data_IF_952436138559
#
_entry.id   IF_952436138559
#
_cell.length_a   1.000
_cell.length_b   1.000
_cell.length_c   1.000
_cell.angle_alpha   90.00
_cell.angle_beta   90.00
_cell.angle_gamma   90.00
#
_symmetry.space_group_name_H-M   'P 1'
#
loop_
_entity.id
_entity.type
_entity.pdbx_description
1 polymer ?
#
# COMPACT_ATOMS: atom_id res chain seq x y z
N UNK A 1 -25.90 -4.35 1.97
CA UNK A 1 -24.74 -3.45 1.44
C UNK A 1 -23.92 -3.34 2.68
N UNK A 2 -22.36 -3.77 2.18
CA UNK A 2 -21.31 -3.92 3.19
C UNK A 2 -20.75 -2.69 4.06
N UNK A 3 -20.41 -2.42 5.29
CA UNK A 3 -20.04 -1.50 6.30
C UNK A 3 -18.58 -1.16 5.44
N UNK A 4 -18.42 0.01 5.18
CA UNK A 4 -17.36 0.78 4.53
C UNK A 4 -16.30 1.32 5.85
N UNK A 5 -16.00 0.74 6.65
CA UNK A 5 -15.03 1.21 7.47
C UNK A 5 -13.69 2.30 7.48
N UNK A 6 -13.53 2.48 5.88
CA UNK A 6 -12.60 3.51 6.00
C UNK A 6 -13.02 4.80 5.49
N UNK A 7 -14.30 4.93 5.11
CA UNK A 7 -14.98 6.32 4.91
C UNK A 7 -15.08 6.66 6.67
N UNK A 8 -15.72 5.66 7.04
CA UNK A 8 -16.23 5.80 8.29
C UNK A 8 -15.62 6.23 9.05
N UNK A 9 -14.25 6.04 9.58
CA UNK A 9 -13.14 6.21 10.42
C UNK A 9 -12.34 7.42 9.72
N UNK A 10 -12.32 7.77 8.70
CA UNK A 10 -11.94 9.10 8.41
C UNK A 10 -12.79 10.12 8.70
N UNK A 11 -14.36 10.03 8.56
CA UNK A 11 -15.51 11.30 8.90
C UNK A 11 -15.14 10.87 10.62
N UNK A 12 -15.01 9.68 11.18
CA UNK A 12 -14.93 10.01 12.48
C UNK A 12 -13.80 10.75 13.12
N UNK A 13 -12.39 10.73 12.23
CA UNK A 13 -11.46 11.26 12.54
C UNK A 13 -11.80 13.06 12.89
N UNK A 14 -12.41 13.44 11.25
CA UNK A 14 -12.71 14.97 10.96
C UNK A 14 -13.42 15.04 12.32
N UNK A 15 -14.42 14.32 12.44
CA UNK A 15 -15.19 14.81 13.77
C UNK A 15 -14.65 15.24 14.83
N UNK A 16 -13.93 14.23 15.38
CA UNK A 16 -13.56 14.10 17.02
C UNK A 16 -12.23 14.44 17.15
N UNK A 17 -11.37 14.67 16.18
CA UNK A 17 -10.03 15.24 16.20
C UNK A 17 -9.90 16.40 15.51
N UNK A 18 -10.62 17.33 15.23
CA UNK A 18 -10.32 18.76 14.59
C UNK A 18 -9.05 19.24 14.73
N UNK A 19 -8.64 18.75 15.61
CA UNK A 19 -7.27 19.72 15.83
C UNK A 19 -5.87 18.86 15.29
N UNK A 20 -6.30 17.63 15.11
CA UNK A 20 -5.31 16.70 14.53
C UNK A 20 -4.49 17.46 13.22
N UNK A 21 -3.36 17.46 12.88
CA UNK A 21 -2.78 18.27 12.25
C UNK A 21 -3.01 19.61 11.67
N UNK A 22 -3.47 20.17 12.77
CA UNK A 22 -4.38 22.22 12.10
C UNK A 22 -2.75 22.54 11.52
N UNK A 23 -1.38 22.73 11.89
CA UNK A 23 -0.58 22.86 11.06
C UNK A 23 -0.83 22.96 9.87
N UNK A 24 -1.07 22.30 9.03
CA UNK A 24 -1.44 22.55 7.35
C UNK A 24 -2.79 22.91 7.50
N UNK A 25 -2.23 23.19 5.94
CA UNK A 25 -3.76 23.39 5.17
C UNK A 25 -4.95 22.75 5.01
N UNK A 26 -6.10 23.62 4.52
CA UNK A 26 -7.11 22.29 5.32
C UNK A 26 -7.07 20.79 3.66
N UNK A 27 -6.99 21.18 2.42
CA UNK A 27 -6.77 20.23 1.47
C UNK A 27 -5.38 19.05 1.70
N UNK A 28 -4.32 19.44 2.37
CA UNK A 28 -3.19 19.01 2.48
C UNK A 28 -3.29 18.09 3.60
N UNK A 29 -4.22 18.93 4.70
CA UNK A 29 -4.95 18.07 6.09
C UNK A 29 -5.32 17.06 5.87
N UNK A 30 -6.49 17.18 5.15
CA UNK A 30 -7.62 15.95 4.61
C UNK A 30 -7.01 14.85 3.85
N UNK A 31 -5.79 15.25 2.94
CA UNK A 31 -4.87 14.29 1.90
C UNK A 31 -4.47 13.35 3.25
N UNK A 32 -3.43 13.90 4.02
CA UNK A 32 -2.97 13.23 5.21
C UNK A 32 -3.40 12.83 6.68
N UNK A 33 -4.60 13.01 6.57
CA UNK A 33 -5.54 12.12 7.69
C UNK A 33 -6.23 10.93 6.72
N UNK A 34 -6.67 11.27 5.29
CA UNK A 34 -6.75 9.87 4.60
C UNK A 34 -5.71 8.96 4.67
N UNK A 35 -4.48 9.48 4.31
CA UNK A 35 -3.57 8.22 4.14
C UNK A 35 -3.03 7.63 5.46
N UNK A 36 -3.36 8.50 6.95
CA UNK A 36 -2.99 7.80 8.44
C UNK A 36 -4.25 7.26 8.54
N UNK A 37 -5.25 7.03 8.01
CA UNK A 37 -6.41 6.54 8.07
C UNK A 37 -6.39 5.11 7.49
N UNK A 38 -6.11 5.33 5.87
CA UNK A 38 -5.60 3.82 5.19
C UNK A 38 -4.76 3.01 5.45
N UNK A 39 -3.90 4.07 6.15
CA UNK A 39 -2.29 3.00 6.77
C UNK A 39 -3.00 2.42 7.79
N UNK A 40 -3.41 3.07 9.32
CA UNK A 40 -3.93 2.39 10.32
C UNK A 40 -5.18 1.31 9.93
N UNK A 41 -5.96 1.76 9.30
CA UNK A 41 -6.84 0.26 8.71
C UNK A 41 -6.50 -0.84 8.06
N UNK A 42 -5.44 -0.32 7.17
CA UNK A 42 -4.31 -1.52 6.54
C UNK A 42 -3.53 -2.22 7.61
N UNK A 43 -3.22 -1.50 8.67
CA UNK A 43 -2.44 -2.38 9.98
C UNK A 43 -3.31 -3.17 11.03
N UNK A 44 -4.05 -2.38 11.45
CA UNK A 44 -5.45 -3.38 12.11
C UNK A 44 -5.89 -4.53 11.31
N UNK A 45 -5.93 -4.76 9.69
CA UNK A 45 -6.56 -5.78 9.21
C UNK A 45 -5.18 -7.03 9.07
N UNK A 46 -3.71 -6.09 8.69
CA UNK A 46 -2.74 -7.23 8.52
C UNK A 46 -2.32 -7.50 10.16
N UNK A 47 -2.44 -6.86 11.31
CA UNK A 47 -2.26 -7.60 12.36
C UNK A 47 -3.60 -8.95 13.18
N UNK A 48 -4.57 -8.20 12.63
CA UNK A 48 -5.98 -9.37 13.02
C UNK A 48 -5.76 -10.87 12.28
N UNK A 49 -5.44 -10.45 10.67
CA UNK A 49 -4.90 -11.96 9.91
C UNK A 49 -3.90 -12.85 10.39
N UNK A 50 -2.80 -12.15 11.18
CA UNK A 50 -1.89 -12.82 12.31
C UNK A 50 -2.31 -13.34 13.11
N UNK A 51 -3.08 -12.69 13.93
CA UNK A 51 -3.51 -12.96 14.98
C UNK A 51 -4.68 -12.22 16.33
N UNK A 52 -6.05 -12.66 15.43
CA UNK A 52 -7.14 -11.96 15.52
C UNK A 52 -7.51 -12.30 17.13
N UNK A 53 -7.10 -13.53 17.54
CA UNK A 53 -7.36 -13.20 19.13
C UNK A 53 -6.62 -11.52 20.14
N UNK A 54 -5.58 -11.68 19.97
CA UNK A 54 -4.13 -11.15 20.24
C UNK A 54 -5.12 -9.65 19.92
N UNK A 55 -5.33 -9.01 18.87
CA UNK A 55 -6.04 -7.50 18.61
C UNK A 55 -6.90 -7.46 18.86
N UNK A 56 -8.42 -8.46 19.27
CA UNK A 56 -9.28 -8.34 19.91
C UNK A 56 -9.22 -7.68 21.33
N UNK A 57 -8.30 -8.26 21.89
CA UNK A 57 -8.04 -8.59 23.40
C UNK A 57 -7.51 -7.16 23.34
N UNK A 58 -6.68 -6.54 22.28
CA UNK A 58 -5.86 -5.53 22.52
C UNK A 58 -6.88 -4.34 22.10
N UNK A 59 -7.93 -4.44 21.55
CA UNK A 59 -8.75 -3.76 21.48
C UNK A 59 -10.21 -3.51 22.14
N UNK A 60 -10.61 -4.76 23.44
CA UNK A 60 -11.34 -4.75 24.16
C UNK A 60 -10.62 -3.75 25.46
N UNK A 61 -9.50 -3.67 25.59
CA UNK A 61 -8.22 -3.25 26.65
C UNK A 61 -8.36 -1.61 26.20
N UNK A 62 -8.23 -1.17 24.84
CA UNK A 62 -8.11 -0.13 24.78
C UNK A 62 -6.47 0.44 24.71
N UNK A 63 -5.04 -0.76 24.66
CA UNK A 63 -4.42 -0.65 25.48
C UNK A 63 -3.35 0.16 24.34
N UNK A 64 -3.15 1.20 25.30
CA UNK A 64 -2.20 2.56 24.79
C UNK A 64 -0.85 2.08 24.54
N UNK A 65 0.09 1.22 24.98
CA UNK A 65 1.16 0.34 24.95
C UNK A 65 1.21 -0.28 23.12
N UNK A 66 0.13 -1.01 22.96
CA UNK A 66 -0.09 -1.23 22.11
C UNK A 66 -0.10 -0.32 20.60
N UNK A 67 -0.93 0.54 21.13
CA UNK A 67 -1.24 1.67 20.08
C UNK A 67 0.31 2.67 19.63
N UNK A 68 0.74 2.35 20.95
CA UNK A 68 2.13 3.33 20.71
C UNK A 68 3.52 2.30 20.20
N UNK A 69 3.26 0.93 20.27
CA UNK A 69 4.08 -0.25 19.31
C UNK A 69 3.76 -0.02 18.11
N UNK A 70 2.82 -0.30 17.42
CA UNK A 70 2.20 -0.09 16.15
C UNK A 70 2.59 1.41 16.00
N UNK A 71 2.48 2.42 15.82
CA UNK A 71 2.66 3.22 15.23
C UNK A 71 4.28 3.54 15.20
N UNK A 72 4.65 3.62 16.50
CA UNK A 72 6.36 3.48 16.44
C UNK A 72 6.68 2.63 15.27
N UNK A 73 6.88 1.63 15.42
CA UNK A 73 6.95 0.39 14.00
C UNK A 73 6.42 0.68 12.74
N UNK A 74 5.07 1.11 12.42
CA UNK A 74 5.04 1.97 11.44
C UNK A 74 6.14 3.19 11.38
N UNK A 75 6.24 3.79 12.07
CA UNK A 75 6.78 5.73 11.91
C UNK A 75 8.58 4.64 11.45
N UNK A 76 9.39 3.90 11.98
CA UNK A 76 10.49 3.39 11.85
C UNK A 76 10.76 1.77 10.73
N UNK A 77 9.53 2.01 9.71
CA UNK A 77 9.39 1.23 8.62
C UNK A 77 10.51 1.53 7.57
N UNK A 78 10.75 0.65 6.86
CA UNK A 78 11.96 1.01 5.74
C UNK A 78 11.01 1.38 4.31
N UNK A 79 10.00 1.65 4.55
CA UNK A 79 8.48 1.72 3.54
C UNK A 79 8.04 2.44 3.56
N UNK A 80 7.69 3.44 4.83
CA UNK A 80 7.20 4.64 4.89
C UNK A 80 7.75 5.62 4.27
N UNK A 81 7.27 6.52 4.02
CA UNK A 81 7.34 7.16 2.97
C UNK A 81 6.66 8.49 2.96
N UNK A 82 5.72 8.50 3.84
CA UNK A 82 5.16 9.75 4.59
C UNK A 82 5.89 11.43 4.22
N UNK A 83 5.16 12.22 3.83
CA UNK A 83 5.76 13.37 3.66
C UNK A 83 5.02 14.39 5.21
N UNK A 84 5.32 13.51 6.35
CA UNK A 84 5.60 14.14 7.47
C UNK A 84 6.34 14.12 8.57
N UNK A 85 6.72 15.06 9.19
CA UNK A 85 7.95 14.85 10.34
C UNK A 85 8.12 13.32 11.11
N UNK A 86 8.80 12.43 11.45
CA UNK A 86 8.84 11.45 11.95
C UNK A 86 7.90 11.67 13.18
N UNK A 87 7.98 12.32 14.02
CA UNK A 87 7.35 13.68 15.39
C UNK A 87 5.61 13.28 15.01
N UNK A 88 5.32 14.03 13.88
CA UNK A 88 4.02 14.66 13.65
C UNK A 88 3.51 13.45 13.36
N UNK A 89 3.98 12.75 12.34
CA UNK A 89 3.59 11.24 11.50
C UNK A 89 3.24 10.11 13.51
N UNK A 90 3.81 9.87 13.88
CA UNK A 90 3.87 9.09 15.06
C UNK A 90 2.58 9.87 15.89
N UNK A 91 2.78 10.55 15.95
CA UNK A 91 1.58 11.48 17.34
C UNK A 91 0.44 11.01 16.09
N UNK A 92 0.09 11.28 15.24
CA UNK A 92 -1.25 11.35 13.87
C UNK A 92 -1.78 10.59 14.05
N UNK A 93 -0.29 9.29 13.72
CA UNK A 93 -0.75 7.33 13.28
C UNK A 93 -1.38 7.11 14.97
N UNK A 94 -0.77 7.96 16.25
CA UNK A 94 -1.29 7.52 17.19
C UNK A 94 -2.77 7.58 17.85
N UNK A 95 -3.11 8.97 17.80
CA UNK A 95 -4.71 9.49 17.62
C UNK A 95 -5.33 8.70 16.64
N UNK A 96 -5.11 8.65 15.03
CA UNK A 96 -6.18 8.04 14.62
C UNK A 96 -6.22 6.12 14.25
N UNK A 97 -5.28 5.32 15.43
CA UNK A 97 -4.59 4.80 15.79
C UNK A 97 -6.02 4.31 16.69
N UNK A 98 -5.88 5.09 17.85
CA UNK A 98 -6.43 5.02 18.87
C UNK A 98 -8.01 5.45 19.08
N UNK A 99 -8.77 6.32 17.58
CA UNK A 99 -9.99 6.50 17.14
C UNK A 99 -10.71 5.38 16.69
N UNK A 100 -9.61 4.61 15.90
CA UNK A 100 -10.43 3.71 15.00
C UNK A 100 -10.34 2.30 15.88
N UNK A 101 -9.66 2.30 16.55
CA UNK A 101 -10.20 0.96 17.73
C UNK A 101 -10.93 1.26 18.73
N UNK A 102 -11.77 2.50 19.35
CA UNK A 102 -12.76 3.40 19.99
C UNK A 102 -13.48 3.05 19.47
N UNK A 103 -13.60 3.44 18.12
CA UNK A 103 -15.04 3.47 17.15
C UNK A 103 -15.50 1.80 16.78
N UNK A 104 -13.92 0.77 16.52
CA UNK A 104 -14.42 -0.80 16.21
C UNK A 104 -15.35 -1.58 17.67
N UNK A 105 -14.43 -1.03 18.87
CA UNK A 105 -15.21 -1.70 20.22
C UNK A 105 -16.77 -1.04 20.22
N UNK A 106 -16.78 0.12 19.99
CA UNK A 106 -18.61 0.44 20.06
C UNK A 106 -18.97 -0.14 19.10
N UNK A 107 -18.73 -0.38 17.89
CA UNK A 107 -19.47 -1.15 16.70
C UNK A 107 -19.64 -2.67 16.98
N UNK A 108 -18.13 -3.11 17.53
CA UNK A 108 -18.41 -4.31 18.50
C UNK A 108 -19.83 -4.53 19.79
N UNK A 109 -19.56 -3.37 20.68
CA UNK A 109 -20.60 -3.49 21.65
C UNK A 109 -22.22 -3.22 21.27
N UNK A 110 -22.37 -1.81 20.09
CA UNK A 110 -23.80 -2.07 20.39
C UNK A 110 -23.92 -2.85 19.16
N UNK A 111 -23.17 -3.79 18.40
CA UNK A 111 -23.50 -4.93 17.38
C UNK A 111 -23.64 -6.30 18.10
N UNK A 112 -23.25 -6.52 18.77
CA UNK A 112 -22.57 -8.01 19.43
C UNK A 112 -22.14 -8.89 19.14
N UNK A 113 -21.21 -8.10 18.00
CA UNK A 113 -20.51 -8.83 16.82
C UNK A 113 -19.60 -9.79 17.30
N UNK A 114 -18.99 -9.80 18.52
CA UNK A 114 -17.50 -10.71 18.75
C UNK A 114 -16.74 -10.75 17.95
N UNK A 115 -15.82 -11.71 18.06
CA UNK A 115 -14.53 -11.29 17.71
C UNK A 115 -14.73 -12.02 15.98
N UNK A 116 -15.88 -13.18 16.00
CA UNK A 116 -16.15 -13.44 14.78
C UNK A 116 -17.08 -12.51 13.82
N UNK A 117 -17.97 -11.22 14.21
CA UNK A 117 -18.11 -10.66 13.59
C UNK A 117 -17.31 -9.37 13.12
N UNK A 118 -16.55 -8.90 14.36
CA UNK A 118 -15.44 -7.98 13.68
C UNK A 118 -14.51 -8.78 12.80
N UNK A 119 -14.06 -10.04 12.28
CA UNK A 119 -13.23 -10.90 11.48
C UNK A 119 -13.69 -10.47 10.17
N UNK A 120 -15.05 -10.56 10.41
CA UNK A 120 -16.19 -10.67 9.06
C UNK A 120 -16.53 -9.59 8.69
N UNK A 121 -16.16 -8.11 9.17
CA UNK A 121 -16.08 -6.55 8.76
C UNK A 121 -14.38 -5.88 8.72
N UNK A 122 -13.76 -6.73 9.04
CA UNK A 122 -12.43 -5.94 8.96
C UNK A 122 -11.63 -6.74 7.78
N UNK A 123 -12.25 -8.22 7.07
CA UNK A 123 -11.46 -8.42 6.31
C UNK A 123 -12.17 -8.42 4.99
N UNK A 124 -13.78 -7.92 5.53
CA UNK A 124 -14.25 -7.14 4.09
C UNK A 124 -13.49 -6.05 4.21
N UNK A 125 -13.14 -5.52 4.63
CA UNK A 125 -12.35 -3.94 4.03
C UNK A 125 -11.43 -3.93 3.19
N UNK A 126 -10.83 -4.95 2.44
CA UNK A 126 -9.77 -5.18 1.66
C UNK A 126 -10.84 -4.40 -0.12
N UNK A 127 -11.53 -4.92 0.23
CA UNK A 127 -12.03 -4.38 -1.06
C UNK A 127 -12.17 -2.71 -1.02
N UNK A 128 -12.80 -2.54 0.16
CA UNK A 128 -12.66 -0.73 -0.04
C UNK A 128 -11.83 -0.12 0.02
N UNK A 129 -10.30 -0.37 0.27
CA UNK A 129 -9.03 0.55 0.80
C UNK A 129 -8.43 0.50 -0.83
N UNK A 130 -8.84 -0.55 -1.29
CA UNK A 130 -8.94 -0.22 -3.24
C UNK A 130 -8.45 0.79 -3.82
N UNK A 131 -7.57 1.85 -4.44
CA UNK A 131 -7.88 3.14 -5.07
C UNK A 131 -7.22 4.07 -3.73
N UNK A 132 -7.58 3.93 -2.32
CA UNK A 132 -7.99 5.03 -1.37
C UNK A 132 -6.46 5.38 -1.03
N UNK A 133 -5.34 4.90 -1.25
CA UNK A 133 -4.01 5.52 -0.99
C UNK A 133 -2.95 5.13 -1.63
N UNK A 134 -1.86 5.47 -1.71
CA UNK A 134 -0.47 5.71 -2.10
C UNK A 134 0.13 4.08 -2.06
N UNK A 135 1.19 3.08 -3.08
CA UNK A 135 1.42 2.10 -2.87
C UNK A 135 2.92 1.80 -1.54
N UNK A 136 2.84 2.72 -0.88
CA UNK A 136 3.82 2.70 0.12
C UNK A 136 3.00 2.40 1.36
N UNK A 137 1.85 3.06 1.70
CA UNK A 137 0.73 2.68 2.84
C UNK A 137 0.36 1.08 2.86
N UNK A 138 0.30 0.20 1.07
CA UNK A 138 -0.23 -0.75 1.17
C UNK A 138 1.23 -1.93 1.61
N UNK A 139 2.49 -1.32 0.58
CA UNK A 139 3.97 -2.17 1.28
C UNK A 139 4.03 -1.93 2.96
N UNK A 140 4.21 -1.13 3.25
CA UNK A 140 4.17 -1.01 4.96
C UNK A 140 3.43 -1.34 5.48
N UNK A 141 2.10 -2.18 5.24
CA UNK A 141 1.54 -2.65 6.11
C UNK A 141 1.42 -4.37 4.90
N UNK A 142 2.09 -4.80 4.42
CA UNK A 142 2.44 -6.12 3.90
C UNK A 142 1.02 -6.50 2.88
N UNK A 143 -0.02 -5.43 2.65
CA UNK A 143 -1.34 -5.87 1.51
C UNK A 143 -0.78 -5.55 0.42
N UNK A 144 0.13 -6.71 -0.36
CA UNK A 144 0.38 -6.77 -1.62
C UNK A 144 -0.54 -6.79 -2.65
N UNK A 145 -1.89 -6.93 -2.27
CA UNK A 145 -3.34 -7.40 -3.46
C UNK A 145 -3.56 -5.57 -3.70
N UNK A 146 -3.58 -5.19 -2.92
CA UNK A 146 -3.37 -3.14 -3.02
C UNK A 146 -2.94 -2.09 -4.10
N UNK A 147 -1.52 -2.84 -3.99
CA UNK A 147 -0.35 -2.47 -4.58
C UNK A 147 -1.01 -2.24 -6.11
N UNK A 148 -0.40 -0.85 -6.69
CA UNK A 148 -0.86 -0.59 -8.01
C UNK A 148 -2.51 -0.21 -8.23
N UNK A 149 -3.12 0.06 -7.23
CA UNK A 149 -4.83 0.48 -7.33
C UNK A 149 -5.22 1.19 -7.29
N UNK A 150 -4.34 2.30 -7.14
CA UNK A 150 -4.86 4.01 -7.27
C UNK A 150 -4.80 4.01 -8.63
N UNK A 151 -6.00 4.70 -9.64
CA UNK A 151 -6.03 4.87 -10.60
C UNK A 151 -4.64 6.14 -10.92
N UNK A 152 -3.55 5.82 -11.84
CA UNK A 152 -2.95 6.71 -12.42
C UNK A 152 -3.64 7.78 -12.86
N UNK A 153 -3.29 8.80 -12.65
CA UNK A 153 -4.04 9.69 -13.62
C UNK A 153 -3.43 10.20 -15.07
N UNK A 154 -3.94 9.44 -15.90
CA UNK A 154 -3.81 9.17 -16.98
C UNK A 154 -4.01 10.44 -17.89
N UNK A 155 -2.99 11.29 -18.23
CA UNK A 155 -2.68 12.62 -19.00
C UNK A 155 -4.34 12.39 -20.05
N UNK A 156 -5.23 12.42 -20.06
CA UNK A 156 -5.62 12.36 -21.52
C UNK A 156 -5.07 13.16 -22.75
N UNK A 157 -4.34 12.16 -23.28
CA UNK A 157 -3.67 12.26 -24.21
C UNK A 157 -5.15 12.76 -25.48
N UNK A 158 -5.15 14.15 -25.43
CA UNK A 158 -6.26 14.07 -26.37
C UNK A 158 -6.46 13.09 -27.71
N UNK A 159 -7.37 12.86 -27.93
CA UNK A 159 -8.03 12.02 -29.43
C UNK A 159 -7.48 12.92 -30.42
N UNK A 160 -7.25 14.62 -30.26
CA UNK A 160 -7.17 15.19 -31.45
C UNK A 160 -5.37 15.12 -31.87
N UNK A 161 -4.59 15.34 -31.04
CA UNK A 161 -3.19 14.52 -30.90
C UNK A 161 -3.20 13.50 -31.33
N UNK A 162 -3.82 12.32 -30.49
CA UNK A 162 -3.21 10.97 -30.96
C UNK A 162 -3.77 11.01 -32.65
N UNK A 163 -4.71 11.38 -33.19
CA UNK A 163 -5.43 11.80 -34.25
C UNK A 163 -4.00 12.45 -35.55
N UNK A 164 -3.76 13.63 -35.09
CA UNK A 164 -2.93 14.55 -35.69
C UNK A 164 -1.24 13.28 -35.43
N UNK A 165 -0.89 12.76 -35.11
CA UNK A 165 0.18 12.42 -34.97
C UNK A 165 0.32 10.83 -36.33
N UNK A 166 -1.10 10.24 -36.04
CA UNK A 166 -1.45 8.94 -36.88
C UNK A 166 -1.59 9.93 -38.39
N UNK A 167 -1.88 11.00 -38.47
CA UNK A 167 -2.26 11.74 -39.24
C UNK A 167 -0.56 12.52 -40.34
N UNK A 168 0.09 12.50 -39.69
CA UNK A 168 1.59 13.07 -39.33
C UNK A 168 2.25 11.31 -40.09
N UNK A 169 1.94 10.88 -39.46
CA UNK A 169 2.59 8.73 -39.92
C UNK A 169 2.53 8.92 -41.10
N UNK A 170 1.22 8.80 -41.31
CA UNK A 170 0.45 8.14 -42.14
C UNK A 170 0.92 9.25 -43.47
N UNK A 171 0.80 10.82 -43.77
CA UNK A 171 1.24 11.38 -44.65
C UNK A 171 2.82 11.28 -45.04
N UNK A 172 3.61 10.91 -43.98
CA UNK A 172 5.04 10.77 -44.22
C UNK A 172 5.19 9.34 -44.80
N UNK A 173 4.49 8.72 -44.84
CA UNK A 173 4.62 7.32 -45.99
C UNK A 173 4.73 7.43 -46.98
N UNK A 174 4.06 8.80 -47.39
CA UNK A 174 3.94 8.02 -49.13
C UNK A 174 5.07 9.37 -49.82
N UNK A 175 5.95 9.95 -48.82
CA UNK A 175 7.15 10.80 -49.86
C UNK A 175 8.34 9.70 -49.70
N UNK A 176 8.42 8.98 -50.58
CA UNK A 176 10.16 8.29 -51.46
C UNK A 176 11.26 9.96 -50.60
N UNK A 177 11.34 9.64 -49.68
CA UNK A 177 13.05 10.34 -50.09
C UNK A 177 14.29 9.21 -49.07
N UNK A 178 14.88 8.84 -50.10
CA UNK A 178 16.48 8.56 -49.09
C UNK A 178 16.87 9.21 -48.10
N UNK A 179 17.13 8.84 -46.81
CA UNK A 179 18.07 8.11 -45.98
C UNK A 179 17.74 8.30 -44.45
N UNK A 180 18.18 7.31 -44.13
CA UNK A 180 18.49 6.54 -42.65
C UNK A 180 17.50 6.02 -42.15
N UNK A 181 17.47 5.01 -41.42
CA UNK A 181 16.32 3.77 -41.04
C UNK A 181 17.33 3.94 -39.65
N UNK A 182 17.01 4.82 -39.03
CA UNK A 182 17.13 4.98 -37.52
C UNK A 182 16.80 3.58 -36.76
N UNK A 183 17.76 2.32 -36.97
CA UNK A 183 17.36 0.83 -36.32
C UNK A 183 16.56 1.10 -34.69
N UNK A 184 15.74 -0.16 -34.78
CA UNK A 184 15.14 0.51 -33.29
C UNK A 184 15.79 -0.19 -32.36
N UNK A 185 16.09 0.87 -31.48
CA UNK A 185 17.23 0.79 -30.03
C UNK A 185 16.39 -0.33 -29.56
N UNK A 186 16.58 -1.99 -29.78
CA UNK A 186 16.89 -3.34 -29.50
C UNK A 186 17.13 -2.96 -28.18
N UNK A 187 16.47 -2.66 -26.62
CA UNK A 187 17.02 -2.58 -25.11
C UNK A 187 17.79 -3.72 -24.88
N UNK A 188 19.30 -3.69 -24.85
CA UNK A 188 20.24 -4.25 -24.92
C UNK A 188 20.52 -5.02 -23.88
N UNK A 189 20.07 -6.09 -23.85
CA UNK A 189 20.11 -6.85 -22.40
C UNK A 189 21.98 -7.04 -22.07
N UNK A 190 22.15 -6.22 -21.08
CA UNK A 190 23.86 -6.74 -20.77
C UNK A 190 23.92 -7.89 -21.08
N UNK A 191 25.08 -8.64 -21.80
CA UNK A 191 25.59 -9.63 -22.06
C UNK A 191 25.74 -10.32 -21.04
N UNK A 192 26.19 -9.73 -19.65
CA UNK A 192 26.12 -10.18 -18.18
C UNK A 192 25.53 -11.14 -17.74
N UNK A 193 24.23 -10.66 -18.62
CA UNK A 193 23.14 -11.60 -18.04
C UNK A 193 22.99 -13.19 -18.54
N UNK A 194 22.90 -13.30 -19.85
CA UNK A 194 23.18 -14.47 -20.36
C UNK A 194 24.00 -15.18 -19.83
N UNK A 195 25.54 -14.54 -18.99
CA UNK A 195 26.87 -15.29 -18.10
C UNK A 195 26.01 -15.95 -17.23
N UNK A 196 25.07 -15.10 -16.21
CA UNK A 196 25.10 -15.50 -14.99
C UNK A 196 24.39 -16.22 -14.46
N UNK A 197 23.16 -16.20 -15.27
CA UNK A 197 22.07 -17.66 -16.00
C UNK A 197 22.51 -18.72 -15.12
N UNK A 198 23.39 -19.55 -15.78
CA UNK A 198 24.08 -20.79 -16.46
C UNK A 198 25.00 -20.72 -15.05
N UNK A 199 25.58 -20.00 -14.73
CA UNK A 199 26.81 -20.05 -14.09
C UNK A 199 25.92 -20.42 -12.31
N UNK A 200 24.59 -19.42 -11.73
CA UNK A 200 23.49 -19.69 -10.70
C UNK A 200 23.50 -21.01 -10.52
N UNK A 201 22.72 -21.30 -11.88
CA UNK A 201 22.43 -23.16 -11.93
C UNK A 201 23.64 -24.09 -11.42
N UNK A 202 24.67 -24.18 -11.96
CA UNK A 202 25.86 -24.81 -11.53
C UNK A 202 26.16 -24.76 -9.97
N UNK A 203 26.41 -23.52 -9.51
CA UNK A 203 26.56 -23.01 -8.03
C UNK A 203 25.55 -23.95 -7.53
N UNK A 204 24.05 -23.97 -7.50
CA UNK A 204 22.58 -24.37 -6.76
C UNK A 204 23.13 -25.79 -7.02
N UNK A 205 23.25 -26.79 -7.82
CA UNK A 205 23.85 -28.19 -8.21
C UNK A 205 25.33 -28.36 -7.52
N UNK A 206 26.14 -27.52 -7.74
CA UNK A 206 26.94 -27.90 -6.47
C UNK A 206 26.91 -27.84 -5.12
N UNK A 207 26.28 -27.18 -4.40
CA UNK A 207 25.27 -26.96 -3.58
C UNK A 207 24.83 -28.18 -3.32
N UNK A 208 24.11 -28.74 -3.43
CA UNK A 208 23.28 -29.85 -3.52
C UNK A 208 24.20 -30.99 -3.30
N UNK A 209 25.21 -31.20 -4.25
CA UNK A 209 26.27 -32.33 -4.32
C UNK A 209 26.89 -32.55 -2.86
N UNK A 210 27.29 -31.05 -2.50
CA UNK A 210 28.09 -31.03 -1.33
C UNK A 210 27.25 -31.54 0.01
N UNK A 211 25.76 -31.04 0.14
CA UNK A 211 24.66 -31.44 0.89
C UNK A 211 24.94 -33.15 0.88
N UNK A 212 24.54 -33.45 0.07
CA UNK A 212 24.15 -34.63 -0.46
C UNK A 212 25.55 -35.87 0.09
N UNK A 213 26.78 -35.19 0.04
CA UNK A 213 27.58 -36.29 0.50
C UNK A 213 28.07 -35.93 1.80
N UNK A 214 27.48 -35.15 2.57
CA UNK A 214 27.34 -34.80 3.78
C UNK A 214 26.26 -35.61 4.57
N UNK A 215 25.16 -35.85 3.76
CA UNK A 215 24.41 -36.82 3.93
C UNK A 215 24.51 -38.45 4.00
N UNK A 216 25.10 -38.76 2.98
CA UNK A 216 25.26 -39.98 2.89
C UNK A 216 26.77 -40.91 2.72
N UNK A 217 28.11 -39.95 3.40
CA UNK A 217 29.07 -40.09 3.90
C UNK A 217 28.61 -40.11 5.96
#
# INVERSE_FOLDING_TARGET
>A
MAFDLFHYFAEQTRIQKPQLLSQFSPEERQALLLELNALALGKLITEWQQNASHVYLELQQQDQLYIQQVARHMTTSIHNKSTLSKLDFEQGLKEVLSLQLAELKQLDDTGHLGQKGLNELLLGQISYLSGQAEDWVWTTNTLIQLIGSKPVETKQVSLDETIKEFNHMVSHADHHDDHQVAEPTVATIPTWAKILEPAVGLVIIGYLYCAYQQIVG
#
